data_IF_488495599178
#
_entry.id   IF_488495599178
#
_cell.length_a   1.000
_cell.length_b   1.000
_cell.length_c   1.000
_cell.angle_alpha   90.00
_cell.angle_beta   90.00
_cell.angle_gamma   90.00
#
_symmetry.space_group_name_H-M   'P 1'
#
loop_
_entity.id
_entity.type
_entity.pdbx_description
1 polymer ?
#
# COMPACT_ATOMS: atom_id res chain seq x y z
N UNK A 1 -12.14 -13.41 45.03
CA UNK A 1 -12.47 -13.70 44.10
C UNK A 1 -10.76 -14.34 42.96
N UNK A 2 -10.43 -15.67 43.09
CA UNK A 2 -9.59 -16.41 42.11
C UNK A 2 -10.22 -16.83 41.24
N UNK A 3 -9.23 -17.20 40.29
CA UNK A 3 -9.52 -17.63 38.41
C UNK A 3 -9.96 -16.94 37.49
N UNK A 4 -9.93 -16.89 35.91
CA UNK A 4 -9.26 -17.53 35.32
C UNK A 4 -8.90 -16.76 34.17
N UNK A 5 -7.29 -17.55 33.65
CA UNK A 5 -6.87 -17.03 32.36
C UNK A 5 -7.71 -17.80 31.24
N UNK A 6 -8.23 -16.86 30.27
CA UNK A 6 -8.61 -17.68 28.70
C UNK A 6 -8.19 -16.99 27.67
N UNK A 7 -7.17 -17.04 27.40
CA UNK A 7 -6.87 -17.17 25.84
C UNK A 7 -7.65 -17.64 24.93
N UNK A 8 -8.18 -17.04 24.33
CA UNK A 8 -9.17 -17.02 22.75
C UNK A 8 -8.84 -16.37 21.79
N UNK A 9 -8.04 -16.94 20.93
CA UNK A 9 -8.05 -16.33 19.40
C UNK A 9 -9.10 -16.32 18.55
N UNK A 10 -9.45 -14.98 18.50
CA UNK A 10 -10.01 -14.79 16.90
C UNK A 10 -9.07 -13.69 16.30
N UNK A 11 -8.34 -14.26 15.20
CA UNK A 11 -7.87 -13.51 14.29
C UNK A 11 -9.26 -12.95 13.06
N UNK A 12 -8.88 -12.06 12.39
CA UNK A 12 -10.35 -11.91 11.03
C UNK A 12 -10.73 -10.11 11.75
N UNK A 13 -10.76 -9.29 11.27
CA UNK A 13 -10.34 -8.51 10.39
C UNK A 13 -9.38 -7.22 11.11
N UNK A 14 -8.41 -7.07 10.92
CA UNK A 14 -7.98 -5.20 10.81
C UNK A 14 -8.88 -4.86 9.58
N UNK A 15 -10.34 -4.90 9.51
CA UNK A 15 -10.86 -3.48 8.93
C UNK A 15 -10.67 -2.25 9.12
N UNK A 16 -9.44 -1.65 9.60
CA UNK A 16 -9.55 0.15 9.95
C UNK A 16 -9.27 0.39 8.62
N UNK A 17 -11.05 0.26 7.88
CA UNK A 17 -11.29 1.05 7.01
C UNK A 17 -11.67 2.28 7.71
N UNK A 18 -10.52 3.40 8.26
CA UNK A 18 -10.58 4.52 8.22
C UNK A 18 -10.49 5.74 7.03
N UNK A 19 -11.77 5.47 6.76
CA UNK A 19 -12.16 6.67 5.61
C UNK A 19 -13.95 7.02 5.74
N UNK A 20 -14.05 8.31 6.17
CA UNK A 20 -15.67 8.54 5.99
C UNK A 20 -15.13 9.16 4.23
N UNK A 21 -15.85 8.69 3.11
CA UNK A 21 -15.82 9.28 2.00
C UNK A 21 -14.65 9.00 0.82
N UNK A 22 -14.26 7.75 1.12
CA UNK A 22 -13.79 6.98 -0.18
C UNK A 22 -14.69 6.36 -0.86
N UNK A 23 -14.15 6.66 -2.22
CA UNK A 23 -15.03 6.00 -3.25
C UNK A 23 -14.54 4.06 -3.58
N UNK A 24 -14.79 3.05 -2.92
CA UNK A 24 -14.18 1.90 -2.96
C UNK A 24 -14.94 1.14 -3.35
N UNK A 25 -14.32 0.04 -4.75
CA UNK A 25 -15.51 -0.79 -5.18
C UNK A 25 -14.60 -2.00 -5.06
N UNK A 26 -14.45 -3.23 -3.91
CA UNK A 26 -14.17 -4.25 -3.27
C UNK A 26 -12.87 -3.77 -2.87
N UNK A 27 -11.68 -4.60 -2.79
CA UNK A 27 -10.15 -4.42 -2.74
C UNK A 27 -9.96 -3.09 -3.55
N UNK A 28 -10.09 -2.43 -4.32
CA UNK A 28 -10.08 -1.32 -5.51
C UNK A 28 -10.52 0.09 -4.95
N UNK A 29 -9.72 1.12 -4.37
CA UNK A 29 -10.33 1.86 -3.50
C UNK A 29 -9.49 3.32 -4.52
N UNK A 30 -10.48 4.48 -4.40
CA UNK A 30 -10.25 5.93 -4.51
C UNK A 30 -9.87 6.64 -3.58
N UNK A 31 -8.82 7.13 -2.99
CA UNK A 31 -8.58 7.97 -1.92
C UNK A 31 -8.97 9.48 -2.36
N UNK A 32 -9.73 10.38 -1.15
CA UNK A 32 -9.98 11.27 -1.17
C UNK A 32 -8.20 12.35 -1.11
N UNK A 33 -8.17 13.38 -2.05
CA UNK A 33 -7.23 14.44 -1.95
C UNK A 33 -7.14 15.04 -0.99
N UNK A 34 -5.97 15.66 -0.35
CA UNK A 34 -5.75 16.12 0.56
C UNK A 34 -6.08 15.83 2.59
N UNK A 35 -6.53 14.33 2.44
CA UNK A 35 -5.91 14.32 3.31
C UNK A 35 -5.30 12.24 3.79
N UNK A 36 -5.00 12.05 4.55
CA UNK A 36 -4.22 10.59 4.75
C UNK A 36 -4.84 9.50 4.01
N UNK A 37 -4.29 8.76 3.20
CA UNK A 37 -4.94 7.06 3.01
C UNK A 37 -4.13 6.54 3.33
N UNK A 38 -4.78 5.61 4.34
CA UNK A 38 -4.12 4.49 4.43
C UNK A 38 -5.25 3.09 4.22
N UNK A 39 -4.02 1.79 3.25
CA UNK A 39 -5.03 0.63 2.94
C UNK A 39 -4.52 -0.60 3.25
N UNK A 40 -4.74 -1.51 3.14
CA UNK A 40 -4.36 -2.69 3.36
C UNK A 40 -5.41 -3.22 2.83
N UNK A 41 -4.93 -4.48 1.77
CA UNK A 41 -4.92 -5.30 0.82
C UNK A 41 -5.24 -7.07 1.25
N UNK A 42 -6.61 -7.10 0.76
CA UNK A 42 -7.02 -8.95 1.32
C UNK A 42 -6.05 -9.48 0.50
N UNK A 43 -5.67 -11.27 0.94
CA UNK A 43 -4.93 -12.26 0.16
C UNK A 43 -6.23 -12.42 -1.03
N UNK A 44 -5.59 -13.19 -1.97
CA UNK A 44 -6.00 -13.62 -3.42
C UNK A 44 -6.67 -12.93 -4.29
N UNK A 45 -6.89 -11.20 -3.99
CA UNK A 45 -7.47 -10.56 -4.92
C UNK A 45 -6.60 -9.70 -5.44
N UNK A 46 -7.12 -8.50 -6.61
CA UNK A 46 -6.28 -7.54 -7.20
C UNK A 46 -6.88 -6.58 -6.28
N UNK A 47 -5.62 -5.45 -5.86
CA UNK A 47 -5.86 -4.75 -4.93
C UNK A 47 -5.83 -3.59 -6.10
N UNK A 48 -6.55 -2.35 -6.35
CA UNK A 48 -5.87 -1.26 -7.45
C UNK A 48 -6.24 0.22 -6.36
N UNK A 49 -5.11 0.34 -5.69
CA UNK A 49 -5.17 1.54 -4.95
C UNK A 49 -4.79 2.52 -5.61
N UNK A 50 -5.65 4.23 -5.64
CA UNK A 50 -5.42 5.23 -6.15
C UNK A 50 -5.32 6.75 -5.27
N UNK A 51 -4.39 7.01 -4.88
CA UNK A 51 -4.48 8.15 -3.39
C UNK A 51 -4.49 9.36 -4.14
N UNK A 52 -4.46 9.62 -5.33
CA UNK A 52 -5.46 11.11 -6.08
C UNK A 52 -5.03 12.24 -5.08
N UNK A 53 -3.59 12.53 -4.45
CA UNK A 53 -3.15 13.59 -3.98
C UNK A 53 -3.55 13.68 -2.37
N UNK A 54 -3.71 12.56 -2.04
CA UNK A 54 -3.51 12.52 -0.64
C UNK A 54 -2.30 12.86 -0.12
N UNK A 55 -2.44 13.21 1.64
CA UNK A 55 -0.74 14.16 1.70
C UNK A 55 -0.15 13.01 2.27
N UNK A 56 -0.57 11.69 2.78
CA UNK A 56 0.68 10.80 3.00
C UNK A 56 -0.52 9.68 2.07
N UNK A 57 -0.35 8.53 1.86
CA UNK A 57 -0.62 7.14 1.21
C UNK A 57 0.13 6.06 1.88
N UNK A 58 -0.22 5.04 2.31
CA UNK A 58 -0.01 4.09 3.10
C UNK A 58 -0.60 3.17 2.37
N UNK A 59 -0.03 1.88 1.87
CA UNK A 59 -0.58 0.91 1.38
C UNK A 59 -0.05 -0.57 1.61
N UNK A 60 -0.58 -1.32 2.29
CA UNK A 60 -0.35 -2.43 2.62
C UNK A 60 -0.65 -3.56 1.61
N UNK A 61 0.14 -4.17 0.90
CA UNK A 61 -0.53 -5.40 -0.30
C UNK A 61 -0.94 -6.46 0.53
N UNK A 62 -0.35 -6.59 1.86
CA UNK A 62 -0.30 -8.16 1.90
C UNK A 62 -0.03 -9.37 1.13
N UNK A 63 -1.12 -10.14 0.78
CA UNK A 63 -1.06 -11.30 0.23
C UNK A 63 -1.94 -11.48 -0.96
N UNK A 64 -1.96 -9.96 -1.75
CA UNK A 64 -2.91 -10.10 -2.81
C UNK A 64 -1.95 -10.69 -3.98
N UNK A 65 -2.55 -11.13 -4.75
CA UNK A 65 -2.54 -11.26 -6.07
C UNK A 65 -2.08 -10.37 -7.12
N UNK A 66 -2.30 -9.37 -7.23
CA UNK A 66 -1.40 -8.63 -7.74
C UNK A 66 -1.80 -6.94 -6.69
N UNK A 67 -0.97 -6.34 -6.64
CA UNK A 67 -1.15 -4.58 -6.04
C UNK A 67 -0.80 -3.58 -7.19
N UNK A 68 -1.16 -3.15 -7.25
CA UNK A 68 -1.19 -1.68 -7.98
C UNK A 68 -1.27 -0.38 -7.22
N UNK A 69 -0.64 0.26 -7.20
CA UNK A 69 -0.69 1.55 -5.97
C UNK A 69 -0.20 2.70 -7.03
N UNK A 70 -0.84 3.69 -7.41
CA UNK A 70 -0.91 5.20 -7.82
C UNK A 70 -0.95 6.14 -6.67
N UNK A 71 0.44 6.77 -6.67
CA UNK A 71 0.69 7.49 -5.83
C UNK A 71 1.20 8.87 -6.44
N UNK A 72 1.23 9.65 -7.59
CA UNK A 72 1.74 10.31 -8.48
C UNK A 72 1.56 11.55 -7.58
N UNK A 73 0.29 12.16 -7.50
CA UNK A 73 0.13 13.41 -6.71
C UNK A 73 0.50 13.02 -5.49
N UNK A 74 0.41 12.39 -5.06
CA UNK A 74 0.79 12.36 -3.16
C UNK A 74 1.86 12.68 -2.56
N UNK A 75 2.27 13.71 -1.28
CA UNK A 75 3.33 14.59 -0.90
C UNK A 75 4.09 13.21 -1.10
N UNK A 76 3.75 11.98 -0.02
CA UNK A 76 4.54 10.91 0.19
C UNK A 76 3.67 9.57 0.14
N UNK A 77 4.46 8.41 -0.23
CA UNK A 77 3.73 7.45 -0.46
C UNK A 77 4.85 6.58 0.24
N UNK A 78 4.19 5.57 1.11
CA UNK A 78 5.16 3.97 1.61
C UNK A 78 4.07 2.69 1.26
N UNK A 79 4.72 1.92 0.44
CA UNK A 79 3.74 0.68 0.03
C UNK A 79 4.76 -0.56 0.84
N UNK A 80 3.76 -1.46 1.33
CA UNK A 80 4.70 -2.84 1.43
C UNK A 80 3.78 -3.81 0.45
N UNK A 81 4.95 -4.68 -0.04
CA UNK A 81 5.19 -5.65 -0.88
C UNK A 81 5.67 -7.24 -0.56
N UNK A 82 4.86 -7.33 0.24
CA UNK A 82 5.55 -8.52 0.95
C UNK A 82 5.85 -9.63 -0.08
N UNK A 83 4.60 -9.75 -1.12
CA UNK A 83 5.02 -11.19 -2.12
C UNK A 83 5.61 -10.44 -3.43
N UNK A 84 6.26 -9.80 -3.31
CA UNK A 84 6.54 -9.08 -4.81
C UNK A 84 6.48 -8.55 -5.67
N UNK A 85 5.13 -9.42 -6.05
CA UNK A 85 4.14 -8.76 -7.31
C UNK A 85 3.46 -7.40 -7.09
N UNK A 86 4.03 -6.49 -7.63
CA UNK A 86 3.51 -5.03 -6.99
C UNK A 86 4.23 -3.99 -8.33
N UNK A 87 3.06 -3.41 -8.72
CA UNK A 87 3.12 -2.25 -9.69
C UNK A 87 3.01 -0.81 -8.70
N UNK A 88 3.99 0.04 -8.43
CA UNK A 88 3.69 1.15 -7.74
C UNK A 88 3.92 2.59 -8.82
N UNK A 89 3.07 3.13 -9.03
CA UNK A 89 3.55 4.84 -9.60
C UNK A 89 3.29 5.85 -8.53
N UNK A 90 4.96 5.51 -8.21
CA UNK A 90 5.53 7.00 -6.96
C UNK A 90 5.50 8.68 -7.61
N UNK A 91 4.87 9.38 -6.37
CA UNK A 91 5.40 11.04 -7.07
C UNK A 91 7.26 10.90 -7.55
N UNK A 92 7.28 11.82 -8.12
CA UNK A 92 8.60 12.38 -8.05
C UNK A 92 9.78 11.85 -7.05
N UNK A 93 9.41 12.44 -5.41
CA UNK A 93 10.15 12.20 -5.01
C UNK A 93 9.41 11.37 -3.35
N UNK A 94 10.10 11.44 -2.18
CA UNK A 94 9.48 11.02 -1.19
C UNK A 94 8.49 9.91 -0.96
N UNK A 95 8.87 8.89 -1.68
CA UNK A 95 8.26 7.68 -2.22
C UNK A 95 9.43 5.99 -1.59
N UNK A 96 8.54 5.18 -0.56
CA UNK A 96 9.29 4.05 -0.46
C UNK A 96 8.30 3.11 -0.50
N UNK A 97 9.03 1.99 -1.55
CA UNK A 97 8.59 0.66 -1.48
C UNK A 97 9.12 -0.35 -0.95
N UNK A 98 8.83 -1.28 0.30
CA UNK A 98 9.25 -1.87 0.98
C UNK A 98 8.96 -3.56 1.09
N UNK A 99 9.83 -4.75 1.03
CA UNK A 99 9.63 -5.94 0.44
C UNK A 99 9.65 -5.89 -0.87
N UNK A 100 10.43 -5.34 -1.84
CA UNK A 100 10.56 -5.10 -2.96
C UNK A 100 11.95 -5.58 -3.88
N UNK A 101 12.21 -6.52 -3.70
CA UNK A 101 13.90 -7.16 -3.81
C UNK A 101 13.49 -7.42 -5.48
N UNK A 102 12.88 -7.67 -5.95
CA UNK A 102 12.96 -8.24 -7.40
C UNK A 102 12.62 -6.88 -8.73
N UNK A 103 12.86 -6.43 -9.15
CA UNK A 103 12.40 -5.79 -10.02
C UNK A 103 11.45 -5.43 -10.99
N UNK A 104 11.37 -6.87 -11.63
CA UNK A 104 10.69 -7.54 -12.34
C UNK A 104 9.58 -7.68 -12.13
N UNK A 105 9.54 -8.21 -10.59
CA UNK A 105 8.13 -8.45 -9.94
C UNK A 105 7.71 -7.37 -9.20
N UNK A 106 8.50 -6.35 -8.90
CA UNK A 106 7.97 -5.40 -8.26
C UNK A 106 8.38 -3.90 -9.18
N UNK A 107 7.55 -3.20 -9.49
CA UNK A 107 8.09 -2.41 -10.84
C UNK A 107 7.56 -1.21 -9.93
N UNK A 108 8.81 -0.52 -9.26
CA UNK A 108 8.44 1.14 -8.95
C UNK A 108 8.81 1.82 -10.17
N UNK A 109 7.81 3.12 -10.26
CA UNK A 109 7.86 3.89 -11.18
C UNK A 109 8.10 5.64 -10.70
N UNK A 110 8.93 6.83 -10.73
CA UNK A 110 9.18 7.59 -10.04
C UNK A 110 8.77 9.26 -10.85
N UNK A 111 7.26 9.00 -10.68
CA UNK A 111 7.13 10.53 -10.94
C UNK A 111 6.90 9.80 -12.48
N UNK A 112 6.37 10.82 -13.78
CA UNK A 112 6.01 10.38 -14.99
C UNK A 112 6.97 9.15 -15.52
N UNK A 113 8.35 8.96 -15.80
CA UNK A 113 9.51 7.78 -15.85
C UNK A 113 11.08 7.58 -15.07
N UNK A 114 10.50 8.40 -14.25
CA UNK A 114 11.64 7.97 -13.80
C UNK A 114 11.91 6.54 -12.88
N UNK A 115 13.35 6.44 -12.47
CA UNK A 115 13.97 4.72 -12.03
C UNK A 115 13.64 4.76 -10.33
N UNK A 116 13.12 4.01 -9.98
CA UNK A 116 13.45 3.63 -8.53
C UNK A 116 15.06 3.81 -8.34
N UNK A 117 15.86 3.90 -7.00
CA UNK A 117 16.49 3.00 -6.65
C UNK A 117 16.73 1.91 -5.40
N UNK A 118 16.93 0.66 -5.79
CA UNK A 118 16.81 -0.61 -4.96
C UNK A 118 17.98 -0.58 -3.93
N UNK A 119 17.63 -0.08 -2.66
CA UNK A 119 18.31 -1.11 -1.62
C UNK A 119 17.97 -2.46 -1.55
N UNK A 120 18.64 -3.47 -1.12
CA UNK A 120 18.32 -4.96 -1.05
C UNK A 120 16.97 -5.26 -1.50
N UNK A 121 16.03 -5.08 0.15
CA UNK A 121 14.42 -4.92 -0.45
C UNK A 121 13.49 -4.05 -0.45
N UNK A 122 14.42 -2.59 -1.04
CA UNK A 122 13.89 -1.29 -0.30
C UNK A 122 13.87 -0.70 -1.82
N UNK A 123 12.86 0.14 -2.27
CA UNK A 123 12.96 0.39 -3.85
C UNK A 123 12.60 2.31 -3.14
N UNK A 124 13.18 2.94 -3.82
CA UNK A 124 12.73 4.24 -3.11
C UNK A 124 13.02 5.57 -4.59
N UNK A 125 11.98 6.56 -4.41
CA UNK A 125 12.44 7.91 -5.28
C UNK A 125 12.55 8.77 -4.43
N UNK A 126 13.98 9.14 -4.81
CA UNK A 126 14.70 10.41 -4.05
C UNK A 126 14.14 11.40 -4.12
#
# INVERSE_FOLDING_TARGET
MKYLVSLLLLCTSLATSACSDDTCSGSSCACTPDEDCTRSCEAGQTCDIACNGADRCDVACGNAASCQVTCDDSTTCEVDCPDGACMVTCPATGCTVRNCADPLSCQVTCGLAGVASYDGATATCP
#
